data_IF_105022850505
#
_entry.id   IF_105022850505
#
_cell.length_a   1.000
_cell.length_b   1.000
_cell.length_c   1.000
_cell.angle_alpha   90.00
_cell.angle_beta   90.00
_cell.angle_gamma   90.00
#
_symmetry.space_group_name_H-M   'P 1'
#
loop_
_entity.id
_entity.type
_entity.pdbx_description
1 polymer ?
#
# COMPACT_ATOMS: atom_id res chain seq x y z
N UNK A 1 35.70 73.34 13.59
CA UNK A 1 36.88 73.43 14.49
C UNK A 1 37.00 72.33 14.39
N UNK A 2 38.25 71.64 14.33
CA UNK A 2 39.56 71.47 15.43
C UNK A 2 38.78 70.45 16.66
N UNK A 3 39.67 68.89 16.54
CA UNK A 3 41.39 68.42 16.76
C UNK A 3 41.28 67.45 16.74
N UNK A 4 42.08 66.33 16.06
CA UNK A 4 43.40 65.87 15.52
C UNK A 4 43.90 65.50 17.05
N UNK A 5 44.15 64.53 17.14
CA UNK A 5 45.42 63.67 17.87
C UNK A 5 45.93 62.69 18.12
N UNK A 6 46.28 61.19 17.53
CA UNK A 6 47.56 60.91 17.31
C UNK A 6 47.68 59.59 18.15
N UNK A 7 48.04 58.43 17.83
CA UNK A 7 49.10 57.80 18.33
C UNK A 7 49.00 57.12 19.44
N UNK A 8 49.31 55.91 19.63
CA UNK A 8 50.59 54.88 19.79
C UNK A 8 50.35 53.48 19.53
N UNK A 9 51.43 52.70 18.78
CA UNK A 9 51.32 51.38 18.36
C UNK A 9 51.74 50.53 19.44
N UNK A 10 51.23 49.74 20.21
CA UNK A 10 52.18 48.42 21.17
C UNK A 10 51.89 47.31 20.02
N UNK A 11 53.17 46.92 19.42
CA UNK A 11 52.95 44.96 19.22
C UNK A 11 53.53 44.46 20.21
N UNK A 12 52.26 43.35 20.31
CA UNK A 12 52.21 42.22 20.93
C UNK A 12 52.43 41.05 20.25
N UNK A 13 53.43 39.97 19.75
CA UNK A 13 53.45 39.03 19.34
C UNK A 13 52.60 37.85 20.11
N UNK A 14 51.82 37.46 20.32
CA UNK A 14 51.36 36.00 21.17
C UNK A 14 50.92 35.05 20.35
N UNK A 15 51.54 33.69 20.06
CA UNK A 15 51.39 32.41 19.34
C UNK A 15 49.82 32.21 19.62
N UNK A 16 49.12 31.91 18.09
CA UNK A 16 47.64 31.52 18.61
C UNK A 16 48.07 30.15 18.18
N UNK A 17 47.61 29.54 19.49
CA UNK A 17 47.81 28.18 19.63
C UNK A 17 46.07 27.77 19.30
N UNK A 18 46.09 27.71 17.75
CA UNK A 18 44.90 26.64 16.99
C UNK A 18 44.29 26.17 17.75
N UNK A 19 43.37 25.70 18.88
CA UNK A 19 42.42 24.19 18.85
C UNK A 19 41.59 24.10 18.25
N UNK A 20 41.36 23.42 17.18
CA UNK A 20 40.82 22.90 16.63
C UNK A 20 39.42 22.19 16.99
N UNK A 21 38.92 22.45 18.28
CA UNK A 21 37.74 22.43 18.87
C UNK A 21 36.74 21.57 17.45
N UNK A 22 37.35 20.01 17.21
CA UNK A 22 36.41 19.14 16.64
C UNK A 22 35.26 18.89 16.85
N UNK A 23 33.79 19.56 16.20
CA UNK A 23 32.15 19.32 16.39
C UNK A 23 32.08 18.55 16.04
N UNK A 24 32.73 16.93 17.14
CA UNK A 24 31.91 15.53 16.59
C UNK A 24 30.60 15.88 16.65
N UNK A 25 29.66 16.36 15.84
CA UNK A 25 28.38 16.04 15.68
C UNK A 25 27.92 14.45 15.45
N UNK A 26 27.89 14.30 16.82
CA UNK A 26 27.33 12.61 16.70
C UNK A 26 25.55 13.17 16.25
N UNK A 27 25.66 13.14 14.86
CA UNK A 27 23.78 13.56 14.37
C UNK A 27 23.05 11.78 15.11
N UNK A 28 22.40 11.47 16.31
CA UNK A 28 21.91 10.57 16.46
C UNK A 28 20.63 10.55 14.88
N UNK A 29 21.12 9.37 14.08
CA UNK A 29 20.58 8.74 13.04
C UNK A 29 19.72 7.41 13.79
N UNK A 30 18.36 8.58 13.60
CA UNK A 30 17.47 7.28 14.03
C UNK A 30 17.37 6.18 13.20
N UNK A 31 17.92 5.10 13.86
CA UNK A 31 18.06 4.07 13.26
C UNK A 31 16.41 3.50 12.25
N UNK A 32 16.19 3.88 10.93
CA UNK A 32 15.27 3.22 10.35
C UNK A 32 14.62 2.03 10.66
N UNK A 33 13.50 1.93 11.03
CA UNK A 33 12.77 0.64 10.79
C UNK A 33 13.30 0.15 9.38
N UNK A 34 13.61 -0.66 9.42
CA UNK A 34 13.39 -1.33 8.04
C UNK A 34 12.29 -2.65 8.14
N UNK A 35 11.68 -3.17 9.17
CA UNK A 35 10.51 -4.04 9.35
C UNK A 35 9.29 -3.27 8.44
N UNK A 36 8.74 -3.90 7.78
CA UNK A 36 7.46 -4.07 7.05
C UNK A 36 7.43 -4.12 5.82
N UNK A 37 6.71 -2.95 5.01
CA UNK A 37 6.57 -3.42 3.50
C UNK A 37 7.01 -2.24 2.61
N UNK A 38 7.71 -2.31 1.70
CA UNK A 38 7.96 -1.54 0.44
C UNK A 38 8.28 -1.40 -0.81
N UNK A 39 8.01 -0.42 -1.27
CA UNK A 39 7.45 -0.22 -2.78
C UNK A 39 8.92 -0.40 -3.16
N UNK A 40 8.90 -0.60 -4.31
CA UNK A 40 10.10 -0.68 -5.00
C UNK A 40 9.75 0.57 -6.42
N UNK A 41 10.58 1.13 -6.38
CA UNK A 41 10.18 2.83 -7.12
C UNK A 41 11.15 2.57 -8.56
N UNK A 42 12.27 2.36 -8.39
CA UNK A 42 13.10 2.57 -8.72
C UNK A 42 14.13 0.97 -8.56
N UNK A 43 15.11 0.84 -9.98
CA UNK A 43 15.78 -0.05 -10.22
C UNK A 43 16.88 -0.30 -10.63
N UNK A 44 18.22 0.23 -10.48
CA UNK A 44 19.43 0.90 -11.32
C UNK A 44 19.34 2.39 -12.01
N UNK A 45 18.13 3.01 -11.22
CA UNK A 45 17.98 4.18 -11.23
C UNK A 45 17.19 4.31 -12.62
N UNK A 46 16.49 3.56 -12.71
CA UNK A 46 15.57 3.73 -13.64
C UNK A 46 14.34 3.73 -12.31
N UNK A 47 13.29 4.65 -12.58
CA UNK A 47 11.54 4.67 -11.92
C UNK A 47 10.84 3.44 -12.58
N UNK A 48 9.93 3.11 -11.81
CA UNK A 48 8.86 1.64 -12.62
C UNK A 48 7.54 2.66 -12.37
N UNK A 49 6.87 2.49 -13.15
CA UNK A 49 5.47 3.22 -13.52
C UNK A 49 5.12 2.29 -13.97
N UNK A 50 4.22 1.39 -13.15
CA UNK A 50 3.11 0.37 -13.90
C UNK A 50 2.00 0.34 -12.53
N UNK A 51 1.13 -0.04 -12.74
CA UNK A 51 -0.44 -0.07 -12.59
C UNK A 51 -0.02 -1.13 -11.35
N UNK A 52 0.71 -2.14 -11.14
CA UNK A 52 0.99 -2.67 -10.19
C UNK A 52 2.68 -2.85 -9.70
N UNK A 53 2.31 -1.85 -8.57
CA UNK A 53 3.48 -1.79 -8.02
C UNK A 53 4.98 -2.55 -7.73
N UNK A 54 5.68 -3.20 -7.88
CA UNK A 54 6.48 -4.24 -7.11
C UNK A 54 6.63 -3.66 -5.48
N UNK A 55 6.38 -4.68 -4.77
CA UNK A 55 6.97 -4.53 -3.49
C UNK A 55 7.85 -5.85 -2.83
N UNK A 56 8.63 -5.59 -1.55
CA UNK A 56 9.41 -6.26 -0.85
C UNK A 56 9.05 -5.90 0.50
N UNK A 57 8.38 -7.03 1.00
CA UNK A 57 8.33 -6.96 2.60
C UNK A 57 9.66 -7.71 3.10
N UNK A 58 10.10 -6.61 4.25
CA UNK A 58 11.13 -6.63 5.20
C UNK A 58 10.78 -7.68 6.50
N UNK A 59 10.80 -9.28 6.64
CA UNK A 59 10.71 -9.59 8.10
C UNK A 59 11.92 -9.93 8.48
N UNK A 60 12.26 -8.86 9.57
CA UNK A 60 13.37 -8.83 10.55
C UNK A 60 13.53 -10.00 11.22
N UNK A 61 12.62 -10.03 11.90
CA UNK A 61 12.37 -11.30 13.05
C UNK A 61 11.99 -12.36 12.88
N UNK A 62 11.66 -13.20 11.50
CA UNK A 62 11.67 -14.17 10.65
C UNK A 62 12.82 -14.62 9.77
N UNK A 63 13.34 -13.48 9.88
CA UNK A 63 14.36 -13.47 8.58
C UNK A 63 14.50 -13.67 7.32
N UNK A 64 13.71 -13.45 6.41
CA UNK A 64 13.01 -13.55 5.68
C UNK A 64 12.52 -12.36 4.68
N UNK A 65 12.51 -12.27 3.25
CA UNK A 65 11.66 -11.42 2.36
C UNK A 65 10.56 -11.69 2.07
N UNK A 66 9.72 -11.09 1.71
CA UNK A 66 8.07 -11.77 0.85
C UNK A 66 8.28 -10.45 -0.31
N UNK A 67 7.11 -10.76 -0.83
CA UNK A 67 7.18 -10.07 -1.89
C UNK A 67 5.81 -10.24 -3.22
N UNK A 68 6.60 -9.30 -4.21
CA UNK A 68 5.64 -9.15 -5.58
C UNK A 68 6.68 -8.18 -6.47
N UNK A 69 7.33 -9.15 -7.14
CA UNK A 69 8.56 -8.77 -8.34
C UNK A 69 7.80 -7.57 -9.47
N UNK A 70 6.53 -7.38 -9.57
CA UNK A 70 5.85 -6.72 -10.80
C UNK A 70 4.35 -7.84 -11.09
N UNK A 71 4.70 -9.23 -11.22
CA UNK A 71 4.10 -10.24 -11.73
C UNK A 71 4.05 -11.45 -10.69
N UNK A 72 4.84 -11.80 -10.31
CA UNK A 72 5.05 -12.87 -9.70
C UNK A 72 5.80 -12.48 -7.99
N UNK A 73 4.94 -13.38 -7.40
CA UNK A 73 5.77 -13.80 -5.95
C UNK A 73 6.81 -13.93 -5.89
N UNK A 74 7.99 -13.10 -4.53
CA UNK A 74 8.90 -13.77 -4.15
C UNK A 74 9.21 -13.71 -2.88
N UNK A 75 10.26 -14.88 -2.47
CA UNK A 75 10.27 -15.20 -1.27
C UNK A 75 12.11 -15.56 -1.41
N UNK A 76 12.72 -14.91 0.15
CA UNK A 76 13.57 -15.13 0.30
C UNK A 76 14.38 -15.34 1.83
N UNK A 77 15.81 -15.51 2.02
CA UNK A 77 15.79 -15.50 3.34
C UNK A 77 16.31 -13.86 3.27
N UNK A 78 16.92 -13.60 5.01
CA UNK A 78 17.36 -11.86 5.18
C UNK A 78 18.35 -11.96 6.13
N UNK A 79 18.90 -11.79 5.83
CA UNK A 79 20.53 -11.49 6.57
C UNK A 79 20.99 -10.02 6.98
N UNK A 80 20.53 -9.74 8.32
CA UNK A 80 21.23 -8.79 8.75
C UNK A 80 22.69 -8.53 10.07
N UNK A 81 23.89 -7.79 9.76
CA UNK A 81 24.47 -7.52 10.59
C UNK A 81 24.73 -7.23 11.54
N UNK A 82 24.13 -7.50 12.62
CA UNK A 82 24.18 -6.59 13.44
C UNK A 82 25.02 -5.98 14.56
N UNK A 83 26.72 -6.45 13.90
CA UNK A 83 28.00 -5.32 14.55
C UNK A 83 28.20 -4.33 13.35
N UNK A 84 27.13 -4.74 12.16
CA UNK A 84 27.54 -3.81 10.91
C UNK A 84 26.32 -3.06 10.75
N UNK A 85 25.83 -2.00 11.29
CA UNK A 85 24.60 -1.33 10.72
C UNK A 85 24.62 -0.77 9.15
N UNK A 86 23.65 -1.04 8.48
CA UNK A 86 23.83 -0.75 7.59
C UNK A 86 24.05 -1.81 6.17
N UNK A 87 24.35 -3.11 6.55
CA UNK A 87 24.75 -4.03 5.99
C UNK A 87 23.26 -5.30 5.72
N UNK A 88 22.69 -5.66 4.86
CA UNK A 88 21.58 -6.23 4.43
C UNK A 88 22.07 -7.26 3.11
N UNK A 89 21.87 -8.01 3.25
CA UNK A 89 22.02 -9.59 2.18
C UNK A 89 20.74 -10.08 2.08
N UNK A 90 20.14 -10.63 1.04
CA UNK A 90 19.40 -11.56 0.69
C UNK A 90 20.01 -12.76 -0.32
N UNK A 91 19.35 -13.90 0.43
CA UNK A 91 19.17 -15.21 0.45
C UNK A 91 18.48 -16.65 -0.06
N UNK A 92 18.96 -16.93 -1.20
CA UNK A 92 17.90 -17.97 -1.96
C UNK A 92 16.87 -17.38 -2.35
N UNK A 93 16.88 -16.36 -3.17
CA UNK A 93 15.68 -15.76 -3.62
C UNK A 93 14.74 -16.73 -4.69
N UNK A 94 13.63 -17.04 -4.38
CA UNK A 94 12.75 -17.32 -5.03
C UNK A 94 11.51 -16.79 -5.95
N UNK A 95 11.51 -17.42 -7.09
CA UNK A 95 9.61 -16.31 -7.28
C UNK A 95 8.76 -16.99 -7.92
N UNK A 96 7.62 -17.31 -8.50
CA UNK A 96 6.65 -18.24 -8.48
C UNK A 96 7.00 -17.58 -10.24
N UNK A 97 6.59 -18.28 -11.22
CA UNK A 97 6.85 -18.57 -12.85
C UNK A 97 5.69 -18.30 -13.39
N UNK A 98 4.50 -16.96 -13.12
CA UNK A 98 3.48 -16.69 -14.41
C UNK A 98 3.73 -15.51 -15.38
N UNK A 99 3.10 -16.01 -16.41
CA UNK A 99 4.05 -14.80 -17.43
C UNK A 99 2.25 -13.87 -17.31
N UNK A 100 2.55 -12.33 -17.19
CA UNK A 100 2.30 -11.44 -17.41
C UNK A 100 2.50 -10.36 -18.11
N UNK A 101 2.02 -9.22 -18.46
CA UNK A 101 2.24 -7.98 -19.49
C UNK A 101 3.70 -7.46 -19.20
N UNK A 102 4.01 -7.53 -17.67
CA UNK A 102 4.93 -6.55 -17.17
C UNK A 102 6.60 -7.14 -16.40
N UNK A 103 6.61 -8.33 -17.52
CA UNK A 103 7.37 -9.11 -17.06
C UNK A 103 9.04 -8.63 -17.06
N UNK A 104 9.20 -7.46 -17.94
CA UNK A 104 10.70 -6.56 -18.00
C UNK A 104 10.33 -6.16 -16.58
N UNK A 105 9.61 -5.54 -15.92
CA UNK A 105 9.56 -4.84 -14.45
C UNK A 105 10.06 -6.21 -13.71
N UNK A 106 9.67 -7.34 -13.73
CA UNK A 106 10.23 -8.81 -12.50
C UNK A 106 11.54 -8.76 -12.77
N UNK A 107 11.72 -9.19 -14.32
CA UNK A 107 13.59 -9.59 -14.22
C UNK A 107 14.40 -7.96 -13.98
N UNK A 108 13.82 -7.17 -14.48
CA UNK A 108 14.97 -5.89 -13.63
C UNK A 108 14.86 -6.01 -12.20
N UNK A 109 13.55 -5.98 -11.66
CA UNK A 109 13.96 -6.18 -9.38
C UNK A 109 14.23 -7.93 -9.38
N UNK A 110 14.08 -9.03 -9.62
CA UNK A 110 14.98 -10.11 -9.31
C UNK A 110 16.20 -10.39 -10.01
N UNK A 111 16.42 -9.45 -10.83
CA UNK A 111 17.98 -9.47 -11.60
C UNK A 111 19.17 -8.80 -10.15
N UNK A 112 18.60 -8.33 -9.25
CA UNK A 112 19.90 -7.15 -8.60
C UNK A 112 19.30 -7.93 -7.08
N UNK A 113 18.53 -8.69 -6.92
CA UNK A 113 18.34 -8.65 -5.75
C UNK A 113 19.33 -9.63 -4.90
N UNK A 114 19.56 -10.63 -5.47
CA UNK A 114 21.24 -11.57 -5.26
C UNK A 114 22.71 -10.57 -5.07
N UNK A 115 22.68 -9.39 -5.69
CA UNK A 115 23.90 -8.48 -5.90
C UNK A 115 23.45 -7.47 -4.17
N UNK A 116 22.42 -7.49 -3.56
CA UNK A 116 22.69 -6.31 -2.66
C UNK A 116 22.93 -6.91 -1.55
N UNK A 117 24.12 -5.72 -1.39
CA UNK A 117 24.78 -5.91 0.18
C UNK A 117 24.99 -5.07 1.07
N UNK A 118 24.17 -4.14 1.06
CA UNK A 118 23.49 -3.12 1.95
C UNK A 118 22.71 -1.92 1.60
N UNK A 119 21.96 -1.56 2.21
CA UNK A 119 21.70 -0.11 2.71
C UNK A 119 21.64 1.28 3.10
N UNK A 120 21.18 2.30 2.60
CA UNK A 120 21.55 3.78 3.04
C UNK A 120 19.96 4.47 2.85
N UNK A 121 19.52 5.26 3.95
CA UNK A 121 18.66 6.00 4.26
C UNK A 121 18.64 7.00 3.28
N UNK A 122 17.54 7.32 2.71
CA UNK A 122 17.04 8.45 1.82
C UNK A 122 16.39 9.54 2.30
N UNK A 123 15.97 10.54 1.94
CA UNK A 123 14.41 11.06 2.25
C UNK A 123 13.19 10.95 1.84
N UNK A 124 12.77 9.79 1.19
CA UNK A 124 11.72 9.22 0.94
C UNK A 124 12.05 7.40 1.18
N UNK A 125 12.92 7.42 1.90
CA UNK A 125 12.75 6.18 2.28
C UNK A 125 14.10 5.26 2.27
N UNK A 126 14.37 4.19 1.25
CA UNK A 126 15.60 3.20 1.69
C UNK A 126 16.33 3.10 0.19
N UNK A 127 18.01 2.98 0.04
CA UNK A 127 18.00 2.32 -1.11
C UNK A 127 18.89 1.32 -0.71
N UNK A 128 18.90 0.32 -1.29
CA UNK A 128 19.23 -0.84 -1.75
C UNK A 128 20.68 -1.40 -2.71
N UNK A 129 22.05 -1.39 -1.98
CA UNK A 129 23.12 -1.13 -2.48
C UNK A 129 24.19 -2.03 -2.86
N UNK A 130 24.64 -2.55 -4.06
CA UNK A 130 25.69 -3.50 -3.73
C UNK A 130 26.97 -3.22 -3.08
N UNK A 131 28.09 -4.08 -3.06
CA UNK A 131 29.05 -4.27 -2.25
C UNK A 131 29.74 -2.78 -2.35
N UNK A 132 29.82 -2.25 -3.56
CA UNK A 132 30.87 -0.71 -4.21
C UNK A 132 30.09 0.39 -3.43
N UNK A 133 28.57 0.42 -2.68
CA UNK A 133 27.58 1.24 -2.42
C UNK A 133 27.18 2.03 -3.57
N UNK A 134 26.43 1.19 -4.82
CA UNK A 134 26.23 1.82 -5.95
C UNK A 134 24.74 1.07 -5.63
N UNK A 135 23.52 2.58 -5.49
CA UNK A 135 22.13 2.05 -5.55
C UNK A 135 21.69 1.02 -6.66
N UNK A 136 21.19 0.14 -6.02
CA UNK A 136 20.64 -1.10 -6.67
C UNK A 136 18.95 -0.75 -6.70
N UNK A 137 18.37 -0.58 -5.94
CA UNK A 137 16.67 -0.10 -5.99
C UNK A 137 16.80 0.80 -4.96
N UNK A 138 15.23 1.78 -5.41
CA UNK A 138 14.73 2.72 -4.06
C UNK A 138 13.78 2.53 -3.65
N UNK A 139 13.43 2.16 -2.91
CA UNK A 139 12.46 1.51 -1.92
C UNK A 139 11.88 3.08 -1.07
N UNK A 140 10.29 3.17 -1.20
CA UNK A 140 9.59 3.79 -0.27
C UNK A 140 8.88 3.27 0.57
N UNK A 141 8.21 3.36 1.67
CA UNK A 141 7.68 3.13 2.87
C UNK A 141 6.23 2.84 2.22
N UNK A 142 5.58 1.16 2.14
CA UNK A 142 4.71 1.16 1.35
C UNK A 142 3.07 1.33 2.31
N UNK A 143 2.75 2.33 1.84
CA UNK A 143 1.07 2.53 3.04
C UNK A 143 0.26 1.67 2.74
N UNK A 144 -0.11 0.62 3.92
CA UNK A 144 -1.25 -0.31 3.45
C UNK A 144 -2.20 0.17 4.28
N UNK A 145 -3.84 0.15 3.79
CA UNK A 145 -4.60 0.86 4.24
C UNK A 145 -4.75 0.51 5.82
N UNK A 146 -5.32 1.51 7.00
CA UNK A 146 -6.17 0.38 8.03
C UNK A 146 -7.06 -0.22 8.08
N UNK A 147 -7.40 -0.94 7.21
CA UNK A 147 -8.66 -2.01 6.52
C UNK A 147 -8.19 -2.71 6.00
N UNK A 148 -8.82 -4.13 6.08
CA UNK A 148 -8.72 -5.13 5.77
C UNK A 148 -10.33 -5.88 4.94
N UNK A 149 -10.32 -6.74 4.39
CA UNK A 149 -11.43 -7.57 3.86
C UNK A 149 -12.37 -8.37 5.28
N UNK A 150 -11.26 -8.21 6.09
CA UNK A 150 -12.21 -8.90 7.55
C UNK A 150 -13.18 -7.92 7.85
N UNK A 151 -12.68 -6.73 7.68
CA UNK A 151 -13.20 -5.01 8.02
C UNK A 151 -15.21 -5.07 7.41
N UNK A 152 -15.23 -5.90 6.34
CA UNK A 152 -16.40 -6.01 5.48
C UNK A 152 -16.97 -7.17 6.05
N UNK A 153 -17.04 -7.66 7.17
CA UNK A 153 -17.65 -8.52 7.90
C UNK A 153 -19.23 -7.99 8.19
N UNK A 154 -20.07 -8.66 7.80
CA UNK A 154 -21.43 -8.06 8.29
C UNK A 154 -22.51 -7.72 6.79
N UNK A 155 -23.55 -6.55 7.34
CA UNK A 155 -24.26 -6.32 6.38
C UNK A 155 -23.76 -4.89 5.97
N UNK A 156 -24.15 -3.94 4.97
CA UNK A 156 -24.25 -2.91 4.35
C UNK A 156 -25.51 -2.48 3.59
N UNK A 157 -25.99 -1.49 3.96
CA UNK A 157 -26.97 -1.15 2.46
C UNK A 157 -26.76 -0.33 1.87
N UNK A 158 -26.81 -0.82 0.85
CA UNK A 158 -26.32 0.05 -1.03
C UNK A 158 -27.30 1.59 -0.61
N UNK A 159 -26.16 2.66 -0.50
CA UNK A 159 -26.58 3.89 -0.33
C UNK A 159 -26.69 4.56 -2.06
N UNK A 160 -25.89 4.22 -2.79
CA UNK A 160 -25.75 4.77 -4.20
C UNK A 160 -25.27 3.92 -5.18
N UNK A 161 -25.42 3.71 -6.29
CA UNK A 161 -24.82 3.06 -7.48
C UNK A 161 -24.70 4.22 -8.43
N UNK A 162 -23.11 4.15 -9.16
CA UNK A 162 -22.89 4.91 -9.93
C UNK A 162 -22.80 6.33 -9.71
N UNK A 163 -22.80 6.59 -8.63
CA UNK A 163 -23.18 8.03 -8.25
C UNK A 163 -24.34 9.01 -7.80
N UNK A 164 -25.56 7.98 -8.18
CA UNK A 164 -26.88 8.32 -8.38
C UNK A 164 -27.19 7.57 -6.65
N UNK A 165 -27.92 7.90 -5.53
CA UNK A 165 -28.74 7.64 -4.91
C UNK A 165 -29.71 6.90 -4.69
N UNK A 166 -29.81 6.15 -4.56
CA UNK A 166 -30.88 5.00 -4.43
C UNK A 166 -32.30 5.74 -3.95
N UNK A 167 -33.30 5.63 -4.83
CA UNK A 167 -35.14 5.85 -4.32
C UNK A 167 -34.93 5.04 -2.81
N UNK A 168 -35.68 5.48 -2.04
CA UNK A 168 -36.71 4.88 -0.80
C UNK A 168 -37.22 4.06 -1.30
N UNK A 169 -37.12 3.16 -1.04
CA UNK A 169 -38.28 1.44 -1.26
C UNK A 169 -38.49 0.44 -0.41
N UNK A 170 -39.50 -0.22 -0.41
CA UNK A 170 -40.15 -0.55 0.76
C UNK A 170 -38.83 -1.70 0.95
N UNK A 171 -37.76 -2.79 -0.01
CA UNK A 171 -36.90 -3.68 -0.23
C UNK A 171 -35.80 -2.67 -0.51
N UNK A 172 -34.66 -2.63 1.01
CA UNK A 172 -33.37 -1.76 1.14
C UNK A 172 -32.39 -2.21 0.52
N UNK A 173 -32.19 -1.94 -0.47
CA UNK A 173 -31.04 -2.93 -1.21
C UNK A 173 -29.43 -3.24 -0.56
N UNK A 174 -29.45 -4.08 -0.41
CA UNK A 174 -28.28 -4.52 0.96
C UNK A 174 -27.40 -5.37 0.57
N UNK A 175 -25.96 -5.81 1.17
CA UNK A 175 -24.77 -6.54 0.62
C UNK A 175 -24.44 -7.15 2.27
N UNK A 176 -24.43 -8.34 2.58
CA UNK A 176 -24.04 -9.00 3.99
C UNK A 176 -22.88 -9.93 3.25
N UNK A 177 -21.48 -9.53 3.88
CA UNK A 177 -20.36 -10.64 3.75
C UNK A 177 -20.29 -11.17 4.44
N UNK A 178 -19.99 -12.52 4.29
CA UNK A 178 -19.20 -14.04 5.29
C UNK A 178 -17.87 -13.93 4.69
N UNK A 179 -17.00 -13.64 5.50
CA UNK A 179 -15.35 -13.22 5.24
C UNK A 179 -15.09 -14.77 5.47
N UNK A 180 -15.13 -15.75 6.49
CA UNK A 180 -15.29 -17.11 6.59
C UNK A 180 -14.98 -17.77 5.37
N UNK A 181 -16.42 -18.05 4.94
CA UNK A 181 -17.17 -18.69 3.56
C UNK A 181 -16.36 -18.17 2.38
N UNK A 182 -15.82 -16.56 1.93
CA UNK A 182 -15.68 -16.21 1.42
C UNK A 182 -17.33 -15.54 0.73
N UNK A 183 -18.18 -15.56 1.18
CA UNK A 183 -19.49 -15.70 0.13
C UNK A 183 -20.37 -14.15 0.82
N UNK A 184 -20.63 -13.45 -0.11
CA UNK A 184 -21.63 -12.38 -0.24
C UNK A 184 -23.19 -13.16 -0.73
N UNK A 185 -24.22 -12.13 0.19
CA UNK A 185 -25.38 -12.09 -0.48
C UNK A 185 -26.18 -10.58 -0.18
N UNK A 186 -27.35 -10.99 -0.55
CA UNK A 186 -28.26 -9.34 -0.29
C UNK A 186 -29.03 -9.68 -0.90
N UNK A 187 -29.64 -8.25 -0.94
CA UNK A 187 -31.13 -8.23 -1.73
C UNK A 187 -30.52 -7.19 -2.81
N UNK A 188 -30.71 -7.33 -4.68
CA UNK A 188 -30.36 -5.75 -5.02
C UNK A 188 -31.42 -5.05 -5.60
N UNK A 189 -32.60 -5.14 -4.58
CA UNK A 189 -33.78 -4.41 -5.08
C UNK A 189 -35.27 -5.23 -4.71
N UNK A 190 -34.94 -5.51 -5.70
CA UNK A 190 -36.29 -6.74 -6.00
C UNK A 190 -36.03 -8.00 -5.61
N UNK A 191 -34.74 -8.80 -5.86
CA UNK A 191 -34.36 -10.28 -6.20
C UNK A 191 -33.34 -10.24 -5.33
N UNK A 192 -32.96 -11.68 -4.12
CA UNK A 192 -32.05 -11.94 -3.73
C UNK A 192 -30.79 -12.28 -4.85
N UNK A 193 -29.50 -11.64 -4.52
CA UNK A 193 -28.45 -12.07 -4.77
C UNK A 193 -27.58 -13.19 -3.59
N UNK A 194 -26.99 -13.69 -4.69
CA UNK A 194 -25.38 -14.56 -3.76
C UNK A 194 -24.47 -15.22 -4.81
N UNK A 195 -23.70 -14.78 -4.02
CA UNK A 195 -22.19 -15.33 -4.95
C UNK A 195 -20.92 -15.45 -4.14
N UNK A 196 -19.94 -15.67 -4.27
CA UNK A 196 -18.46 -15.50 -3.48
C UNK A 196 -17.76 -14.26 -3.90
N UNK A 197 -16.79 -13.65 -3.30
CA UNK A 197 -15.85 -12.91 -3.57
C UNK A 197 -14.75 -13.37 -3.18
N UNK A 198 -13.26 -12.91 -3.65
CA UNK A 198 -12.31 -13.18 -3.69
C UNK A 198 -11.33 -11.83 -3.99
N UNK A 199 -10.12 -11.78 -3.25
CA UNK A 199 -8.64 -10.73 -2.81
C UNK A 199 -7.88 -11.33 -4.16
N UNK A 200 -7.38 -10.50 -4.20
CA UNK A 200 -6.10 -10.02 -5.03
C UNK A 200 -4.98 -10.65 -4.09
N UNK A 201 -3.85 -11.49 -4.44
CA UNK A 201 -2.92 -11.42 -3.07
C UNK A 201 -2.07 -10.68 -3.47
N UNK A 202 -1.08 -9.76 -2.16
CA UNK A 202 -0.60 -8.64 -2.28
C UNK A 202 -1.46 -7.58 -2.53
N UNK A 203 -2.58 -7.13 -2.33
CA UNK A 203 -3.24 -6.21 -2.63
C UNK A 203 -4.81 -6.02 -1.63
N UNK A 204 -4.46 -5.71 -0.53
CA UNK A 204 -5.34 -5.56 0.58
C UNK A 204 -6.55 -5.52 0.66
N UNK A 205 -7.03 -3.78 -0.20
CA UNK A 205 -7.91 -3.88 -0.85
C UNK A 205 -8.97 -4.34 -1.61
N UNK A 206 -7.98 -5.22 -2.86
CA UNK A 206 -8.68 -5.61 -3.68
C UNK A 206 -9.70 -6.40 -3.48
N UNK A 207 -11.26 -6.51 -4.30
CA UNK A 207 -11.93 -7.06 -4.06
C UNK A 207 -12.89 -7.69 -5.27
N UNK A 208 -13.21 -8.55 -5.58
CA UNK A 208 -13.56 -9.21 -7.29
C UNK A 208 -15.06 -9.67 -6.82
N UNK A 209 -16.14 -9.90 -7.12
CA UNK A 209 -17.41 -10.56 -6.84
C UNK A 209 -17.39 -11.86 -8.11
N UNK A 210 -17.47 -13.17 -7.70
CA UNK A 210 -17.92 -13.94 -8.94
C UNK A 210 -19.15 -14.02 -9.52
N UNK A 211 -19.20 -14.68 -9.85
CA UNK A 211 -20.14 -14.59 -10.66
C UNK A 211 -21.79 -14.80 -9.80
N UNK A 212 -22.26 -13.40 -9.59
CA UNK A 212 -23.46 -13.25 -8.59
C UNK A 212 -24.95 -14.28 -9.56
N UNK A 213 -25.48 -14.85 -8.74
CA UNK A 213 -27.03 -15.25 -8.96
C UNK A 213 -28.02 -14.66 -8.19
N UNK A 214 -29.12 -14.28 -8.87
CA UNK A 214 -30.20 -13.66 -8.65
C UNK A 214 -31.47 -13.98 -8.78
N UNK A 215 -32.49 -14.40 -7.77
CA UNK A 215 -33.64 -14.96 -7.88
C UNK A 215 -34.34 -13.92 -9.01
N UNK A 216 -35.22 -14.59 -9.68
CA UNK A 216 -36.16 -14.45 -11.00
C UNK A 216 -37.49 -13.77 -11.07
N UNK A 217 -37.79 -12.73 -9.53
CA UNK A 217 -39.12 -12.40 -9.31
C UNK A 217 -39.31 -11.06 -10.39
N UNK A 218 -40.34 -10.87 -11.04
CA UNK A 218 -40.59 -9.50 -11.65
C UNK A 218 -41.27 -8.78 -10.65
N UNK A 219 -40.59 -7.15 -10.91
CA UNK A 219 -41.06 -6.73 -9.31
C UNK A 219 -40.96 -4.89 -10.79
N UNK A 220 -41.32 -3.93 -9.93
CA UNK A 220 -41.54 -2.18 -10.53
C UNK A 220 -39.92 -1.98 -10.84
N UNK A 221 -39.06 -2.13 -9.38
CA UNK A 221 -37.79 -1.82 -9.70
C UNK A 221 -36.58 -2.89 -10.32
N UNK A 222 -37.12 -3.26 -11.33
CA UNK A 222 -35.93 -3.88 -11.52
C UNK A 222 -35.11 -3.37 -12.74
N UNK A 223 -35.17 -2.11 -12.66
CA UNK A 223 -33.74 -0.97 -13.12
C UNK A 223 -33.08 -1.04 -11.93
N UNK A 224 -33.51 -0.75 -11.04
CA UNK A 224 -32.04 -0.94 -9.88
C UNK A 224 -31.50 -1.79 -9.48
N UNK A 225 -32.47 -3.25 -9.55
CA UNK A 225 -31.66 -4.72 -9.66
C UNK A 225 -30.73 -4.81 -10.75
N UNK A 226 -30.76 -4.66 -11.97
CA UNK A 226 -29.91 -4.45 -13.30
C UNK A 226 -28.53 -3.44 -12.91
N UNK A 227 -29.03 -2.26 -12.35
CA UNK A 227 -28.12 -1.26 -12.13
C UNK A 227 -26.93 -1.49 -11.07
N UNK A 228 -27.69 -1.86 -10.28
CA UNK A 228 -26.87 -3.11 -8.70
C UNK A 228 -25.80 -3.94 -9.02
N UNK A 229 -26.25 -5.16 -10.23
CA UNK A 229 -25.96 -6.21 -10.52
C UNK A 229 -24.85 -5.95 -11.64
N UNK A 230 -25.02 -4.97 -12.62
CA UNK A 230 -23.69 -4.52 -13.58
C UNK A 230 -22.84 -3.69 -12.32
N UNK A 231 -22.91 -2.63 -11.44
CA UNK A 231 -22.07 -2.53 -10.97
C UNK A 231 -20.84 -3.43 -10.18
N UNK A 232 -21.29 -4.26 -9.91
CA UNK A 232 -20.95 -5.42 -8.27
C UNK A 232 -20.05 -6.42 -9.61
N UNK A 233 -20.10 -6.82 -10.89
CA UNK A 233 -19.50 -6.94 -11.70
C UNK A 233 -18.19 -6.30 -12.38
N UNK A 234 -18.38 -4.92 -11.90
CA UNK A 234 -17.03 -3.79 -12.26
C UNK A 234 -16.44 -3.54 -11.18
N UNK A 235 -16.53 -4.25 -10.03
CA UNK A 235 -15.68 -4.05 -8.45
C UNK A 235 -14.48 -4.93 -8.73
N UNK A 236 -12.89 -3.81 -8.56
CA UNK A 236 -11.88 -4.44 -8.34
C UNK A 236 -11.26 -3.77 -7.15
N UNK A 237 -11.81 -2.88 -6.44
CA UNK A 237 -11.28 -2.72 -5.19
C UNK A 237 -12.03 -2.15 -4.11
N UNK A 238 -11.70 -1.91 -2.95
CA UNK A 238 -12.61 -1.30 -1.52
C UNK A 238 -11.75 -0.25 -1.14
N UNK A 239 -12.79 1.19 -0.70
CA UNK A 239 -12.75 1.74 0.42
C UNK A 239 -13.19 1.30 1.91
N UNK A 240 -12.64 1.64 2.79
CA UNK A 240 -13.62 2.28 4.00
C UNK A 240 -13.46 3.40 4.57
N UNK A 241 -13.73 4.32 5.04
CA UNK A 241 -13.85 5.39 6.04
C UNK A 241 -13.00 5.39 7.38
N UNK A 242 -12.09 5.97 8.09
CA UNK A 242 -11.84 6.05 9.22
C UNK A 242 -12.52 5.38 10.56
N UNK A 243 -13.97 5.42 10.35
CA UNK A 243 -14.96 4.93 11.39
C UNK A 243 -15.29 3.39 10.77
N UNK A 244 -14.90 3.39 9.38
CA UNK A 244 -15.26 1.68 8.55
C UNK A 244 -16.79 1.63 9.01
N UNK A 245 -17.53 2.93 8.75
CA UNK A 245 -18.99 3.22 8.61
C UNK A 245 -19.03 3.10 6.53
N UNK A 246 -18.63 3.84 6.32
CA UNK A 246 -19.27 3.38 4.96
C UNK A 246 -18.02 3.09 4.06
N UNK A 247 -18.59 1.92 2.95
CA UNK A 247 -17.68 1.24 1.80
C UNK A 247 -18.51 1.82 0.60
N UNK A 248 -16.67 1.95 0.37
CA UNK A 248 -17.18 2.24 -1.42
C UNK A 248 -16.46 1.09 -2.01
N UNK A 249 -17.25 0.70 -3.26
CA UNK A 249 -16.44 -0.19 -3.99
C UNK A 249 -16.22 0.69 -5.37
N UNK A 250 -15.21 -0.10 -5.77
CA UNK A 250 -14.37 0.64 -6.95
C UNK A 250 -14.22 -0.36 -8.00
N UNK A 251 -14.37 0.42 -9.43
CA UNK A 251 -13.64 0.28 -10.78
C UNK A 251 -12.11 -0.35 -10.66
N UNK A 252 -12.07 -1.05 -11.74
CA UNK A 252 -9.98 -1.15 -11.70
C UNK A 252 -9.55 0.02 -12.08
N UNK A 253 -10.61 0.87 -12.62
CA UNK A 253 -9.53 2.42 -12.75
C UNK A 253 -9.67 3.30 -11.35
N UNK A 254 -10.38 2.76 -10.28
CA UNK A 254 -10.46 3.73 -9.18
C UNK A 254 -11.90 4.38 -8.88
N UNK A 255 -12.73 4.51 -9.98
CA UNK A 255 -14.04 5.19 -9.63
C UNK A 255 -15.24 4.52 -8.91
N UNK A 256 -15.54 5.00 -7.76
CA UNK A 256 -16.69 4.43 -7.05
C UNK A 256 -17.64 3.59 -8.33
N UNK A 257 -17.73 2.42 -8.06
CA UNK A 257 -19.46 2.32 -9.01
C UNK A 257 -20.45 2.16 -7.66
N UNK A 258 -20.07 1.81 -6.71
CA UNK A 258 -20.92 1.96 -5.59
C UNK A 258 -20.29 2.52 -3.89
N UNK A 259 -21.32 2.98 -3.38
CA UNK A 259 -21.28 3.05 -2.15
C UNK A 259 -22.08 2.50 -1.48
N UNK A 260 -22.03 2.01 0.12
CA UNK A 260 -22.98 1.45 1.11
C UNK A 260 -22.60 1.93 2.47
N UNK A 261 -23.52 1.56 3.78
CA UNK A 261 -22.89 2.45 5.16
C UNK A 261 -23.80 0.71 5.77
N UNK A 262 -22.78 0.80 6.59
CA UNK A 262 -22.86 -0.07 7.42
C UNK A 262 -24.25 -0.41 8.53
N UNK A 263 -25.07 -1.55 8.25
CA UNK A 263 -25.87 -1.88 9.10
C UNK A 263 -25.77 -2.08 10.58
N UNK A 264 -25.95 -0.58 11.67
CA UNK A 264 -25.84 -0.97 12.66
C UNK A 264 -26.72 -1.49 13.73
N UNK A 265 -28.54 -1.77 12.78
CA UNK A 265 -29.32 -2.73 13.59
C UNK A 265 -29.95 -1.35 13.69
N UNK A 266 -29.56 0.32 14.04
CA UNK A 266 -30.55 1.16 14.37
C UNK A 266 -31.50 1.93 13.36
N UNK A 267 -30.99 1.38 12.09
CA UNK A 267 -31.56 2.00 10.85
C UNK A 267 -32.80 1.76 10.43
N UNK A 268 -33.47 0.69 10.81
CA UNK A 268 -34.94 0.27 10.88
C UNK A 268 -35.83 0.24 11.66
N UNK A 269 -35.99 1.44 12.90
CA UNK A 269 -36.65 2.13 13.87
C UNK A 269 -37.62 3.36 13.43
N UNK A 270 -37.61 3.38 12.23
CA UNK A 270 -38.54 5.01 12.01
C UNK A 270 -39.55 4.56 10.86
#
# INVERSE_FOLDING_TARGET
>A
MKKIFWEVAAVCAGALMMTTAGCSSSKNVAKIDLAGEWNIVAVNGEKINVDNMPYIGLDVDGKRIYGNAGCNRMMGGLELDSLKPGVIHFTQVGATRMMCPDMDVETKVLGVLDKVNGYVETPEGIALTDADGKTLMNLEKRQLPEYSVNDLAGEWIISTVNGTELEKQENVPFLAFNIEEKRVHGNASCNVVNGGFMQEEGKENSLKFSQMISTMMACPNMDTERLVLEALNKVASFTLDQDKSKLSLLDENGTEVMSLTKNTGETLSK
#
